data_IF_116217521292
#
_entry.id   IF_116217521292
#
_cell.length_a   1.000
_cell.length_b   1.000
_cell.length_c   1.000
_cell.angle_alpha   90.00
_cell.angle_beta   90.00
_cell.angle_gamma   90.00
#
_symmetry.space_group_name_H-M   'P 1'
#
loop_
_entity.id
_entity.type
_entity.pdbx_description
1 polymer ?
#
# COMPACT_ATOMS: atom_id res chain seq x y z
N UNK A 1 -37.36 11.62 40.62
CA UNK A 1 -36.75 12.79 41.39
C UNK A 1 -35.83 13.30 40.26
N UNK A 2 -36.40 14.95 40.36
CA UNK A 2 -35.25 16.02 40.12
C UNK A 2 -34.58 16.49 40.76
N UNK A 3 -33.27 16.20 40.69
CA UNK A 3 -32.09 16.94 42.15
C UNK A 3 -31.23 18.14 40.49
N UNK A 4 -31.53 19.51 40.70
CA UNK A 4 -31.13 20.80 40.31
C UNK A 4 -29.96 20.67 41.09
N UNK A 5 -28.63 21.66 40.74
CA UNK A 5 -28.59 22.45 40.12
C UNK A 5 -27.44 22.78 40.01
N UNK A 6 -26.51 23.26 38.88
CA UNK A 6 -25.27 24.41 39.24
C UNK A 6 -24.23 24.36 39.82
N UNK A 7 -23.37 23.52 39.31
CA UNK A 7 -21.77 24.39 39.33
C UNK A 7 -21.12 24.80 37.94
N UNK A 8 -21.25 25.22 37.03
CA UNK A 8 -20.43 26.39 36.39
C UNK A 8 -19.40 26.92 37.49
N UNK A 9 -18.04 26.30 36.94
CA UNK A 9 -17.00 27.20 37.44
C UNK A 9 -15.62 26.25 36.41
N UNK A 10 -15.43 27.21 35.29
CA UNK A 10 -14.57 27.75 34.61
C UNK A 10 -13.10 27.08 35.12
N UNK A 11 -12.96 25.77 34.30
CA UNK A 11 -11.08 25.71 34.16
C UNK A 11 -10.86 26.38 32.55
N UNK A 12 -9.81 27.34 32.74
CA UNK A 12 -9.40 28.39 31.58
C UNK A 12 -8.38 27.20 30.80
N UNK A 13 -8.91 26.80 29.45
CA UNK A 13 -7.94 26.26 28.90
C UNK A 13 -6.56 26.98 28.23
N UNK A 14 -5.65 27.42 28.78
CA UNK A 14 -5.18 28.08 28.52
C UNK A 14 -4.49 27.32 26.95
N UNK A 15 -4.81 27.90 26.06
CA UNK A 15 -4.10 27.59 24.58
C UNK A 15 -2.66 27.91 24.30
N UNK A 16 -1.75 27.48 24.92
CA UNK A 16 -0.58 27.60 24.73
C UNK A 16 -0.10 26.93 23.64
N UNK A 17 -0.13 28.00 22.35
CA UNK A 17 0.16 27.43 20.73
C UNK A 17 1.66 26.94 20.96
N UNK A 18 2.36 25.76 20.85
CA UNK A 18 3.16 25.41 20.42
C UNK A 18 3.30 25.83 18.93
N UNK A 19 4.54 26.32 18.61
CA UNK A 19 5.05 26.64 17.63
C UNK A 19 5.80 25.00 17.22
N UNK A 20 4.89 24.45 16.69
CA UNK A 20 5.90 23.11 15.90
C UNK A 20 6.72 23.82 15.03
N UNK A 21 7.77 23.30 14.77
CA UNK A 21 8.76 23.84 13.67
C UNK A 21 8.32 23.08 12.89
N UNK A 22 7.99 24.21 11.69
CA UNK A 22 7.96 23.56 10.41
C UNK A 22 8.91 22.64 9.79
N UNK A 23 8.56 21.23 9.67
CA UNK A 23 9.31 20.15 9.19
C UNK A 23 9.28 20.84 7.92
N UNK A 24 10.30 21.24 7.34
CA UNK A 24 10.27 21.41 5.81
C UNK A 24 10.77 19.41 5.62
N UNK A 25 9.66 19.36 4.59
CA UNK A 25 9.79 18.24 4.24
C UNK A 25 11.45 17.90 2.65
N UNK A 26 12.17 17.46 3.20
CA UNK A 26 13.27 17.21 2.18
C UNK A 26 12.58 16.11 1.24
N UNK A 27 12.41 17.19 0.00
CA UNK A 27 11.99 16.48 -1.75
C UNK A 27 12.79 15.32 -1.75
N UNK A 28 13.92 15.15 -1.53
CA UNK A 28 14.59 13.78 -1.67
C UNK A 28 14.46 12.65 -1.04
N UNK A 29 13.91 12.65 0.51
CA UNK A 29 13.30 11.82 1.09
C UNK A 29 12.18 11.48 0.82
N UNK A 30 11.14 12.48 0.40
CA UNK A 30 9.54 12.22 0.13
C UNK A 30 9.48 11.16 -1.09
N UNK A 31 11.00 11.31 -2.44
CA UNK A 31 10.57 10.43 -3.44
C UNK A 31 11.77 9.21 -2.44
N UNK A 32 12.32 9.11 -1.89
CA UNK A 32 12.39 7.69 -1.24
C UNK A 32 11.22 7.09 -0.71
N UNK A 33 10.68 7.43 -0.18
CA UNK A 33 9.85 6.88 0.26
C UNK A 33 8.66 6.54 -0.61
N UNK A 34 8.12 7.20 -1.46
CA UNK A 34 7.68 7.30 -2.71
C UNK A 34 7.80 5.96 -3.60
N UNK A 35 9.13 5.62 -3.62
CA UNK A 35 10.12 4.08 -4.04
C UNK A 35 9.88 3.64 -3.76
N UNK A 36 9.97 3.06 -1.99
CA UNK A 36 9.86 2.49 -1.04
C UNK A 36 8.20 1.73 -1.18
N UNK A 37 7.51 2.45 -1.30
CA UNK A 37 5.93 2.09 -1.79
C UNK A 37 5.99 1.71 -3.32
N UNK A 38 6.03 2.00 -4.20
CA UNK A 38 6.05 1.39 -4.88
C UNK A 38 6.60 -0.05 -5.03
N UNK A 39 7.90 -0.04 -4.67
CA UNK A 39 8.69 -1.43 -4.44
C UNK A 39 7.37 -2.59 -3.62
N UNK A 40 7.01 -1.92 -2.74
CA UNK A 40 5.81 -2.90 -1.83
C UNK A 40 4.38 -2.98 -2.48
N UNK A 41 4.14 -2.11 -3.04
CA UNK A 41 2.90 -1.87 -4.54
C UNK A 41 3.08 -3.39 -5.28
N UNK A 42 4.64 -3.61 -6.07
CA UNK A 42 4.86 -4.12 -6.96
C UNK A 42 5.16 -5.46 -5.84
N UNK A 43 5.63 -5.43 -5.03
CA UNK A 43 6.04 -7.09 -4.58
C UNK A 43 4.64 -7.55 -4.41
N UNK A 44 3.72 -6.59 -3.72
CA UNK A 44 2.13 -7.34 -3.50
C UNK A 44 1.62 -7.91 -4.75
N UNK A 45 1.64 -7.08 -5.96
CA UNK A 45 1.16 -7.35 -7.50
C UNK A 45 1.70 -8.41 -7.50
N UNK A 46 3.20 -9.12 -7.38
CA UNK A 46 3.56 -10.19 -8.22
C UNK A 46 3.14 -11.61 -7.18
N UNK A 47 2.85 -11.03 -5.72
CA UNK A 47 2.02 -12.71 -4.99
C UNK A 47 0.45 -12.27 -5.66
N UNK A 48 0.03 -11.78 -6.35
CA UNK A 48 -0.84 -11.58 -6.80
C UNK A 48 -1.38 -12.53 -8.35
N UNK A 49 -0.11 -12.34 -9.35
CA UNK A 49 0.31 -12.83 -10.03
C UNK A 49 0.50 -14.52 -9.99
N UNK A 50 1.34 -14.58 -8.81
CA UNK A 50 1.38 -16.27 -7.97
C UNK A 50 0.46 -16.86 -7.16
N UNK A 51 -0.82 -15.99 -7.11
CA UNK A 51 -1.44 -16.82 -6.15
C UNK A 51 -2.87 -17.10 -7.29
N UNK A 52 -3.43 -15.80 -8.05
CA UNK A 52 -4.45 -15.43 -8.74
C UNK A 52 -5.02 -16.86 -9.20
N UNK A 53 -3.97 -17.24 -10.51
CA UNK A 53 -4.81 -18.35 -11.23
C UNK A 53 -5.09 -19.60 -10.83
N UNK A 54 -4.71 -20.13 -9.25
CA UNK A 54 -5.34 -20.71 -8.82
C UNK A 54 -5.97 -20.90 -7.73
N UNK A 55 -6.96 -19.63 -7.52
CA UNK A 55 -7.82 -19.09 -7.11
C UNK A 55 -9.08 -19.00 -7.67
N UNK A 56 -9.02 -17.55 -9.30
CA UNK A 56 -9.88 -17.65 -10.06
C UNK A 56 -9.58 -18.37 -11.59
N UNK A 57 -8.77 -19.28 -11.55
CA UNK A 57 -8.03 -20.08 -12.72
C UNK A 57 -7.21 -18.80 -13.78
N UNK A 58 -6.65 -19.81 -14.84
CA UNK A 58 -6.37 -18.66 -15.47
C UNK A 58 -7.21 -18.00 -16.25
N UNK A 59 -6.59 -16.53 -16.23
CA UNK A 59 -7.48 -15.24 -16.49
C UNK A 59 -7.11 -14.46 -17.58
N UNK A 60 -7.35 -14.41 -18.79
CA UNK A 60 -6.47 -13.05 -19.49
C UNK A 60 -6.60 -11.83 -18.68
N UNK A 61 -7.78 -11.49 -18.79
CA UNK A 61 -8.36 -10.54 -18.31
C UNK A 61 -7.13 -9.53 -17.11
N UNK A 62 -7.08 -11.13 -16.17
CA UNK A 62 -6.39 -10.83 -15.04
C UNK A 62 -5.12 -10.44 -14.85
N UNK A 63 -4.45 -11.29 -15.95
CA UNK A 63 -3.24 -11.36 -16.43
C UNK A 63 -3.12 -9.56 -17.64
N UNK A 64 -3.95 -9.63 -18.05
CA UNK A 64 -3.56 -7.80 -18.91
C UNK A 64 -3.60 -6.98 -17.58
N UNK A 65 -4.82 -6.99 -16.38
CA UNK A 65 -4.89 -5.76 -15.72
C UNK A 65 -3.77 -5.59 -14.93
N UNK A 66 -3.54 -6.58 -14.24
CA UNK A 66 -2.10 -6.79 -13.87
C UNK A 66 -0.93 -6.10 -13.54
N UNK A 67 -0.49 -6.28 -14.57
CA UNK A 67 0.67 -6.00 -15.95
C UNK A 67 0.34 -4.72 -15.91
N UNK A 68 -0.92 -4.04 -16.15
CA UNK A 68 -1.38 -2.43 -16.49
C UNK A 68 -0.71 -2.40 -15.10
N UNK A 69 -1.46 -2.59 -14.29
CA UNK A 69 -1.06 -1.99 -11.98
C UNK A 69 0.36 -1.81 -12.07
N UNK A 70 1.27 -2.81 -12.68
CA UNK A 70 2.69 -2.98 -12.45
C UNK A 70 3.32 -2.08 -13.01
N UNK A 71 2.73 -1.87 -14.48
CA UNK A 71 3.26 -1.04 -15.55
C UNK A 71 3.09 0.47 -14.76
N UNK A 72 1.58 1.03 -14.48
CA UNK A 72 1.81 2.19 -13.74
C UNK A 72 2.65 2.00 -12.51
N UNK A 73 3.01 1.21 -11.54
CA UNK A 73 3.85 1.49 -11.11
C UNK A 73 5.22 1.88 -11.09
N UNK A 74 5.74 1.23 -12.15
CA UNK A 74 6.99 1.24 -12.83
C UNK A 74 7.07 2.69 -13.42
N UNK A 75 5.99 3.42 -14.40
CA UNK A 75 6.06 4.29 -14.42
C UNK A 75 5.88 5.27 -13.46
N UNK A 76 5.80 5.14 -12.42
CA UNK A 76 5.72 6.00 -11.22
C UNK A 76 7.28 6.57 -10.41
N UNK A 77 7.79 4.91 -10.79
CA UNK A 77 9.39 4.61 -9.83
C UNK A 77 10.06 5.67 -10.52
N UNK A 78 11.17 6.23 -9.25
CA UNK A 78 12.05 6.88 -10.06
C UNK A 78 13.11 7.20 -11.00
N UNK A 79 13.61 5.35 -10.93
CA UNK A 79 14.29 5.09 -11.65
C UNK A 79 13.33 4.26 -12.56
N UNK A 80 13.70 4.86 -14.12
CA UNK A 80 13.00 4.79 -15.28
C UNK A 80 13.72 3.63 -15.89
N UNK A 81 14.27 2.97 -15.46
CA UNK A 81 15.32 1.61 -16.01
C UNK A 81 14.61 0.45 -15.71
N UNK A 82 13.94 0.60 -14.34
CA UNK A 82 13.93 -0.29 -13.27
C UNK A 82 12.65 -1.32 -14.64
N UNK A 83 12.99 -2.69 -13.85
CA UNK A 83 12.24 -3.56 -14.49
C UNK A 83 11.17 -4.39 -13.44
N UNK A 84 10.28 -5.32 -13.27
CA UNK A 84 10.39 -6.62 -12.68
C UNK A 84 11.86 -7.26 -12.24
N UNK A 85 12.01 -7.44 -13.69
CA UNK A 85 13.16 -8.67 -13.85
C UNK A 85 14.31 -7.88 -12.72
N UNK A 86 14.67 -6.45 -12.72
CA UNK A 86 15.55 -6.11 -11.93
C UNK A 86 15.14 -5.81 -10.65
N UNK A 87 13.90 -5.52 -10.40
CA UNK A 87 13.54 -5.38 -8.81
C UNK A 87 13.61 -6.67 -8.13
N UNK A 88 13.42 -8.15 -8.93
CA UNK A 88 13.43 -9.26 -8.47
C UNK A 88 15.16 -9.21 -8.23
N UNK A 89 16.07 -8.70 -8.06
CA UNK A 89 17.48 -8.74 -8.14
C UNK A 89 17.78 -8.01 -6.82
N UNK A 90 16.97 -6.74 -6.33
CA UNK A 90 17.22 -5.90 -4.90
C UNK A 90 16.90 -6.41 -4.00
N UNK A 91 17.66 -6.12 -2.87
CA UNK A 91 18.02 -6.86 -1.71
C UNK A 91 16.40 -6.67 -0.96
N UNK A 92 16.26 -5.29 -0.72
CA UNK A 92 14.82 -4.33 -0.30
C UNK A 92 13.73 -5.25 -0.48
N UNK A 93 13.65 -5.15 -2.15
CA UNK A 93 12.61 -5.78 -2.86
C UNK A 93 12.42 -7.20 -2.44
N UNK A 94 12.72 -7.98 -2.50
CA UNK A 94 13.23 -9.06 -1.77
C UNK A 94 12.34 -9.50 -0.40
N UNK A 95 12.81 -8.65 0.40
CA UNK A 95 12.11 -8.83 1.77
C UNK A 95 10.66 -8.46 1.54
N UNK A 96 10.43 -7.30 1.16
CA UNK A 96 9.08 -6.89 0.48
C UNK A 96 7.87 -8.10 -0.12
N UNK A 97 9.17 -8.79 -1.30
CA UNK A 97 7.97 -9.55 -1.71
C UNK A 97 7.55 -11.29 -0.65
N UNK A 98 9.05 -11.32 0.25
CA UNK A 98 8.67 -11.71 1.28
C UNK A 98 7.91 -11.57 2.31
N UNK A 99 7.79 -10.66 2.33
CA UNK A 99 6.39 -10.15 3.74
C UNK A 99 4.87 -9.90 3.20
N UNK A 100 5.29 -10.20 1.89
CA UNK A 100 4.07 -10.11 1.07
C UNK A 100 3.35 -11.68 0.77
N UNK A 101 4.49 -11.71 0.39
CA UNK A 101 4.27 -13.73 0.56
C UNK A 101 3.64 -14.32 1.79
N UNK A 102 3.96 -14.18 3.32
CA UNK A 102 3.92 -14.08 4.17
C UNK A 102 2.47 -13.39 4.96
N UNK A 103 1.94 -12.26 4.19
CA UNK A 103 0.85 -11.44 4.57
C UNK A 103 -0.61 -12.19 3.81
N UNK A 104 -0.09 -12.67 2.56
CA UNK A 104 -0.95 -13.41 1.84
C UNK A 104 -0.83 -14.62 2.42
N UNK A 105 -0.10 -15.28 2.87
CA UNK A 105 -0.52 -16.86 3.66
C UNK A 105 -1.82 -16.61 5.01
N UNK A 106 -1.94 -15.32 5.63
CA UNK A 106 -2.01 -15.47 6.42
C UNK A 106 -4.20 -15.12 6.15
N UNK A 107 -3.93 -14.89 5.15
CA UNK A 107 -5.29 -14.03 4.70
C UNK A 107 -6.19 -15.45 3.88
N UNK A 108 -7.30 -15.33 4.55
CA UNK A 108 -7.81 -16.61 3.80
C UNK A 108 -8.53 -17.28 2.23
N UNK A 109 -8.82 -18.10 1.98
CA UNK A 109 -8.79 -18.11 0.20
C UNK A 109 -10.18 -17.31 0.00
N UNK A 110 -10.99 -17.16 0.68
CA UNK A 110 -12.67 -16.58 0.37
C UNK A 110 -11.83 -15.06 -0.02
N UNK A 111 -11.32 -14.60 0.97
CA UNK A 111 -10.40 -13.28 1.04
C UNK A 111 -9.36 -12.73 0.08
N UNK A 112 -8.49 -13.90 -0.25
CA UNK A 112 -7.72 -14.03 -1.22
C UNK A 112 -8.18 -14.00 -2.33
N UNK A 113 -9.24 -14.70 -3.05
CA UNK A 113 -10.10 -14.83 -4.09
C UNK A 113 -10.88 -13.77 -4.53
N UNK A 114 -11.06 -12.79 -2.90
CA UNK A 114 -11.91 -11.36 -3.47
C UNK A 114 -11.01 -10.23 -3.95
N UNK A 115 -9.35 -10.38 -3.50
CA UNK A 115 -9.03 -9.81 -4.31
C UNK A 115 -8.24 -9.85 -5.42
N UNK A 116 -8.06 -11.32 -5.82
CA UNK A 116 -7.92 -11.22 -7.23
C UNK A 116 -9.02 -11.16 -7.99
N UNK A 117 -9.98 -11.00 -7.35
CA UNK A 117 -11.55 -10.88 -8.66
C UNK A 117 -11.92 -8.90 -8.60
N UNK A 118 -11.18 -7.98 -7.39
CA UNK A 118 -10.96 -6.80 -7.35
C UNK A 118 -9.70 -6.78 -8.76
N UNK A 119 -8.63 -6.70 -9.04
CA UNK A 119 -7.71 -7.56 -10.26
C UNK A 119 -8.72 -7.23 -11.40
N UNK A 120 -9.41 -8.36 -11.40
CA UNK A 120 -10.61 -9.07 -12.44
C UNK A 120 -11.03 -7.68 -12.82
N UNK A 121 -11.39 -6.80 -11.98
CA UNK A 121 -12.28 -5.80 -12.27
C UNK A 121 -12.22 -4.41 -12.52
N UNK A 122 -10.39 -4.70 -12.21
CA UNK A 122 -10.21 -3.12 -12.27
C UNK A 122 -10.26 -2.10 -13.87
N UNK A 123 -10.71 -1.03 -13.63
CA UNK A 123 -11.11 -0.16 -14.83
C UNK A 123 -10.64 1.07 -15.19
N UNK A 124 -8.91 0.51 -14.57
CA UNK A 124 -7.55 1.52 -14.75
C UNK A 124 -7.42 1.90 -15.88
#
# INVERSE_FOLDING_TARGET
>A
MRHLSNFIKVFGVSFTLFTAPVVFADETVSVKEADALIKDDIANAQVLIEMCPALIGKNAKFDQNIKKMVGTYLSNYSDKSASLESLQKDAEFKSLLKDAHEAAAEVDKVEQKAVCEEVLNFEG
#
